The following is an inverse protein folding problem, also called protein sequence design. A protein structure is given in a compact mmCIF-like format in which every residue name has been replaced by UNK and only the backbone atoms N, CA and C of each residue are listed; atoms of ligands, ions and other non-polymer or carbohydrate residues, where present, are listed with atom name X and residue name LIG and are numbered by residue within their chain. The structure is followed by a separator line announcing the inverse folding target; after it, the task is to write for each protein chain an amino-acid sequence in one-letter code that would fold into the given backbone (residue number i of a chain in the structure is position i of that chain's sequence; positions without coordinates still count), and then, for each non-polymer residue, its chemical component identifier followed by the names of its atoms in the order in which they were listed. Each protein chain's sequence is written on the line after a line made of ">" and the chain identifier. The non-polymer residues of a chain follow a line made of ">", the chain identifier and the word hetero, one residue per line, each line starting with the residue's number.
data_IF_753754243716
#
_entry.id   IF_753754243716
#
_cell.length_a   1.000
_cell.length_b   1.000
_cell.length_c   1.000
_cell.angle_alpha   90.00
_cell.angle_beta   90.00
_cell.angle_gamma   90.00
#
_symmetry.space_group_name_H-M   'P 1'
#
loop_
_entity.id
_entity.type
_entity.pdbx_description
1 polymer ?
#
# COMPACT_ATOMS: atom_id res chain seq x y z
N UNK A 1 -23.67 -60.05 -3.18
CA UNK A 1 -24.46 -59.22 -4.51
C UNK A 1 -25.21 -57.91 -3.99
N UNK A 2 -24.79 -56.63 -4.31
CA UNK A 2 -25.01 -55.03 -4.65
C UNK A 2 -25.90 -54.88 -2.72
N UNK A 3 -25.81 -53.82 -2.32
CA UNK A 3 -25.17 -52.45 -3.22
C UNK A 3 -25.44 -51.19 -2.04
N UNK A 4 -23.93 -50.65 -2.45
CA UNK A 4 -23.61 -49.06 -1.81
C UNK A 4 -24.76 -48.33 -1.66
N UNK A 5 -25.34 -48.06 -0.49
CA UNK A 5 -25.90 -47.12 -0.58
C UNK A 5 -25.59 -45.27 -0.66
N UNK A 6 -25.02 -44.77 -1.95
CA UNK A 6 -24.44 -43.41 -2.14
C UNK A 6 -25.86 -43.04 -1.21
N UNK A 7 -24.85 -41.94 -0.36
CA UNK A 7 -25.87 -40.32 -0.56
C UNK A 7 -25.66 -39.38 -1.71
N UNK A 8 -26.43 -38.71 -2.20
CA UNK A 8 -26.23 -37.65 -3.19
C UNK A 8 -26.00 -36.32 -2.36
N UNK A 9 -24.86 -35.66 -2.19
CA UNK A 9 -24.91 -34.26 -1.54
C UNK A 9 -25.00 -33.21 -3.20
N UNK A 10 -25.44 -32.67 -3.65
CA UNK A 10 -25.64 -31.67 -4.61
C UNK A 10 -24.71 -30.56 -4.46
N UNK A 11 -23.76 -30.17 -5.94
CA UNK A 11 -22.74 -29.56 -5.49
C UNK A 11 -23.32 -28.02 -5.96
N UNK A 12 -22.98 -27.03 -4.52
CA UNK A 12 -23.27 -25.49 -4.59
C UNK A 12 -22.09 -24.75 -3.45
N UNK A 13 -21.62 -25.39 -3.36
CA UNK A 13 -20.31 -24.28 -2.83
C UNK A 13 -19.96 -22.88 -3.16
N UNK A 14 -21.18 -22.17 -3.45
CA UNK A 14 -20.87 -20.56 -3.76
C UNK A 14 -20.12 -20.01 -3.18
N UNK A 15 -19.06 -20.31 -3.09
CA UNK A 15 -17.78 -19.39 -2.33
C UNK A 15 -17.53 -18.80 -3.48
N UNK A 16 -18.84 -17.55 -4.56
CA UNK A 16 -18.42 -16.04 -4.95
C UNK A 16 -18.03 -15.42 -3.60
N UNK A 17 -17.08 -15.42 -3.52
CA UNK A 17 -16.26 -14.65 -2.61
C UNK A 17 -14.87 -13.71 -3.66
N UNK A 18 -15.21 -13.28 -4.45
CA UNK A 18 -14.19 -12.17 -5.49
C UNK A 18 -13.30 -12.08 -4.25
N UNK A 19 -12.10 -12.00 -4.87
CA UNK A 19 -10.93 -11.48 -3.66
C UNK A 19 -11.34 -10.01 -3.63
N UNK A 20 -11.83 -10.20 -2.16
CA UNK A 20 -11.99 -9.08 -1.46
C UNK A 20 -10.89 -8.02 -2.06
N UNK A 21 -10.74 -7.29 -2.87
CA UNK A 21 -9.36 -5.83 -2.62
C UNK A 21 -9.91 -5.28 -1.45
N UNK A 22 -9.10 -5.85 -0.12
CA UNK A 22 -8.95 -5.17 0.99
C UNK A 22 -8.75 -3.97 0.19
N UNK A 23 -8.96 -3.10 0.12
CA UNK A 23 -8.15 -1.92 -0.07
C UNK A 23 -7.24 -1.07 1.29
N UNK A 24 -6.26 -1.88 1.05
CA UNK A 24 -5.38 -2.43 2.21
C UNK A 24 -4.50 -1.27 3.48
N UNK A 25 -5.64 0.20 2.56
CA UNK A 25 -5.09 1.82 3.32
C UNK A 25 -3.08 1.49 2.54
N UNK A 26 -2.94 0.65 2.04
CA UNK A 26 -1.49 0.72 1.67
C UNK A 26 -1.49 2.00 0.43
N UNK A 27 -0.56 2.94 1.21
CA UNK A 27 -0.25 4.06 -0.02
C UNK A 27 1.03 4.09 -0.61
N UNK A 28 1.50 4.49 -1.87
CA UNK A 28 2.94 4.95 -1.99
C UNK A 28 3.24 5.84 -2.49
N UNK A 29 4.48 6.16 -2.39
CA UNK A 29 5.15 7.30 -3.26
C UNK A 29 6.28 6.55 -3.79
N UNK A 30 6.42 7.53 -4.91
CA UNK A 30 7.64 7.08 -6.35
C UNK A 30 8.43 8.23 -6.76
N UNK A 31 9.62 7.81 -6.00
CA UNK A 31 10.51 8.64 -5.87
C UNK A 31 11.56 7.82 -7.50
N UNK A 32 11.93 8.69 -8.24
CA UNK A 32 12.79 8.71 -9.99
C UNK A 32 13.89 9.53 -10.04
N UNK A 33 15.07 8.61 -9.77
CA UNK A 33 16.42 9.97 -9.19
C UNK A 33 17.35 8.83 -10.18
N UNK A 34 18.29 9.55 -10.78
CA UNK A 34 19.35 8.91 -11.48
C UNK A 34 18.72 7.91 -12.64
N UNK A 35 17.78 7.73 -13.01
CA UNK A 35 17.21 6.45 -13.40
C UNK A 35 16.66 5.43 -13.03
N UNK A 36 17.07 5.38 -11.74
CA UNK A 36 16.29 4.45 -10.66
C UNK A 36 15.37 4.92 -10.38
N UNK A 37 14.35 4.12 -9.99
CA UNK A 37 13.36 4.10 -9.52
C UNK A 37 13.04 3.71 -8.15
N UNK A 38 12.57 4.23 -7.06
CA UNK A 38 12.17 4.22 -5.20
C UNK A 38 11.03 4.24 -5.60
N UNK A 39 10.30 3.08 -4.99
CA UNK A 39 8.89 2.39 -4.62
C UNK A 39 8.77 2.36 -3.11
N UNK A 40 7.85 3.57 -2.54
CA UNK A 40 8.05 3.06 -1.15
C UNK A 40 6.73 2.87 -0.81
N UNK A 41 6.26 1.69 -0.34
CA UNK A 41 5.05 1.72 0.19
C UNK A 41 4.48 1.70 1.68
N UNK A 42 3.83 2.11 2.19
CA UNK A 42 3.48 2.59 3.57
C UNK A 42 1.83 2.29 3.79
N UNK A 43 2.00 2.12 5.23
CA UNK A 43 0.15 1.53 5.58
C UNK A 43 -0.46 3.26 5.67
N UNK A 44 -2.03 3.05 6.02
CA UNK A 44 -2.41 4.26 6.38
C UNK A 44 -2.28 4.59 7.72
N UNK A 45 -1.56 5.62 8.35
CA UNK A 45 -1.25 5.60 9.78
C UNK A 45 -0.07 5.49 9.85
N UNK A 46 0.75 4.73 9.25
CA UNK A 46 2.23 4.39 9.22
C UNK A 46 3.43 5.63 8.54
N UNK A 47 2.97 6.52 8.24
CA UNK A 47 4.09 7.46 7.44
C UNK A 47 4.86 8.27 8.57
N UNK A 48 5.10 7.95 9.72
CA UNK A 48 6.21 7.79 10.36
C UNK A 48 7.30 7.01 10.33
N UNK A 49 7.08 5.78 10.06
CA UNK A 49 8.12 4.68 9.71
C UNK A 49 8.33 5.05 8.04
N UNK A 50 7.43 5.67 7.43
CA UNK A 50 8.11 6.30 6.10
C UNK A 50 9.16 7.30 5.94
N UNK A 51 8.82 8.03 7.19
CA UNK A 51 9.30 9.19 7.39
C UNK A 51 10.75 8.67 8.14
N UNK A 52 10.72 8.40 9.17
CA UNK A 52 11.98 7.87 9.84
C UNK A 52 13.08 6.91 8.38
N UNK A 53 12.45 6.29 7.73
CA UNK A 53 13.10 5.25 6.46
C UNK A 53 13.49 6.55 5.59
N UNK A 54 12.80 7.56 5.17
CA UNK A 54 13.42 8.48 4.61
C UNK A 54 14.56 9.21 5.07
N UNK A 55 14.38 9.88 6.08
CA UNK A 55 15.75 9.96 7.01
C UNK A 55 16.62 9.56 7.02
N UNK A 56 16.60 8.25 7.09
CA UNK A 56 17.83 6.98 7.26
C UNK A 56 18.59 7.05 5.97
N UNK A 57 17.64 6.51 4.79
CA UNK A 57 18.08 6.83 3.44
C UNK A 57 18.86 8.09 3.21
N UNK A 58 18.57 9.19 3.59
CA UNK A 58 19.03 10.44 3.74
C UNK A 58 20.58 10.67 4.09
N UNK A 59 20.43 10.08 4.65
CA UNK A 59 21.57 10.07 6.31
C UNK A 59 22.28 9.07 5.60
N UNK A 60 22.62 7.81 4.70
CA UNK A 60 23.56 7.24 4.37
C UNK A 60 23.99 7.79 2.71
N UNK A 61 25.31 7.71 3.32
CA UNK A 61 25.74 8.72 2.05
C UNK A 61 26.15 8.24 0.51
N UNK A 62 25.80 6.25 0.62
CA UNK A 62 25.51 5.14 -0.69
C UNK A 62 24.64 5.19 -1.09
N UNK A 63 23.28 6.05 -0.85
CA UNK A 63 21.79 6.16 -0.55
C UNK A 63 22.48 7.40 -1.76
N UNK A 64 21.50 6.87 -3.04
CA UNK A 64 21.47 8.54 -4.04
C UNK A 64 20.28 9.29 -3.38
N UNK A 65 19.69 8.75 -2.30
CA UNK A 65 18.70 9.93 -2.17
C UNK A 65 18.96 10.64 -0.83
N UNK A 66 19.17 12.31 -0.89
CA UNK A 66 19.35 13.28 -0.41
C UNK A 66 18.33 13.83 0.75
N UNK A 67 18.62 14.52 1.96
CA UNK A 67 17.41 14.96 2.33
C UNK A 67 16.48 15.85 2.01
N UNK A 68 16.94 16.15 0.94
CA UNK A 68 16.06 17.42 -0.04
C UNK A 68 15.01 16.76 -0.53
N UNK A 69 15.54 15.32 -1.09
CA UNK A 69 14.22 14.47 -2.10
C UNK A 69 13.46 14.15 -0.59
N UNK A 70 13.71 13.77 0.49
CA UNK A 70 13.21 13.34 1.62
C UNK A 70 11.95 14.16 2.29
N UNK A 71 12.85 15.59 1.94
CA UNK A 71 11.66 16.46 2.51
C UNK A 71 10.31 17.15 1.58
N UNK A 72 10.93 16.42 0.03
CA UNK A 72 10.01 16.78 -0.96
C UNK A 72 9.16 15.95 -1.38
N UNK A 73 9.35 14.53 -0.57
CA UNK A 73 8.68 13.10 -0.24
C UNK A 73 7.53 13.43 0.92
N UNK A 74 8.07 14.14 2.13
CA UNK A 74 7.47 14.51 2.95
C UNK A 74 6.47 15.86 2.52
N UNK A 75 6.43 16.44 1.94
CA UNK A 75 5.35 17.71 1.81
C UNK A 75 4.40 17.22 0.29
N UNK A 76 5.03 15.93 -0.81
CA UNK A 76 3.88 15.30 -1.48
C UNK A 76 2.91 14.31 -0.46
N UNK A 77 3.51 13.97 0.29
CA UNK A 77 2.44 12.87 1.87
C UNK A 77 1.71 13.54 2.26
N UNK A 78 1.69 14.81 2.49
CA UNK A 78 1.09 15.87 3.41
C UNK A 78 0.18 16.33 2.35
N UNK A 79 0.27 16.60 0.76
CA UNK A 79 -0.50 17.19 0.10
C UNK A 79 -1.24 16.04 -0.02
N UNK A 80 -0.74 15.22 -0.70
CA UNK A 80 -2.18 14.08 -0.56
C UNK A 80 -2.88 13.91 0.88
N UNK A 81 -2.56 13.72 1.32
CA UNK A 81 -3.40 13.42 2.70
C UNK A 81 -4.33 14.84 3.12
N UNK A 82 -4.01 15.78 2.65
CA UNK A 82 -4.70 17.24 2.87
C UNK A 82 -5.93 17.08 1.47
N UNK A 83 -6.00 16.50 0.47
CA UNK A 83 -6.51 16.57 -0.67
C UNK A 83 -7.47 14.49 -0.51
N UNK A 84 -7.32 14.10 0.14
CA UNK A 84 -7.95 13.20 1.04
C UNK A 84 -8.86 13.78 1.82
N UNK A 85 -8.52 14.52 2.71
CA UNK A 85 -9.39 14.87 3.61
C UNK A 85 -10.55 15.97 3.34
N UNK A 86 -10.26 16.95 2.44
CA UNK A 86 -11.02 17.70 1.51
C UNK A 86 -12.06 16.78 0.82
N UNK A 87 -12.02 15.04 0.47
CA UNK A 87 -13.09 14.40 -0.33
C UNK A 87 -14.19 14.13 0.70
N UNK A 88 -13.22 13.47 1.97
CA UNK A 88 -13.79 12.89 3.12
C UNK A 88 -15.60 14.37 3.93
N UNK A 89 -14.70 15.32 3.96
CA UNK A 89 -15.09 16.39 4.44
C UNK A 89 -16.42 16.93 3.34
N UNK A 90 -16.50 16.44 2.62
CA UNK A 90 -17.45 16.87 1.49
C UNK A 90 -18.57 16.25 1.02
N UNK A 91 -18.43 14.81 1.61
CA UNK A 91 -19.55 13.73 1.36
C UNK A 91 -20.34 14.27 2.56
#
# INVERSE_FOLDING_TARGET
>A
MAGSQSNPIDPKSKHTGDPVSIDNGQRQLVLVKNGQRYVFRYALGDETGLLESLIEMARDTKSDLTWFDAAMLSHQMGKRFGQQLEQIVKS
#
